data_IF_778318870111
#
_entry.id   IF_778318870111
#
_cell.length_a   1.000
_cell.length_b   1.000
_cell.length_c   1.000
_cell.angle_alpha   90.00
_cell.angle_beta   90.00
_cell.angle_gamma   90.00
#
_symmetry.space_group_name_H-M   'P 1'
#
loop_
_entity.id
_entity.type
_entity.pdbx_description
1 polymer ?
#
# COMPACT_ATOMS: atom_id res chain seq x y z
N UNK A 1 -8.82 -6.14 13.97
CA UNK A 1 -7.99 -5.85 13.08
C UNK A 1 -7.63 -4.32 12.82
N UNK A 2 -6.49 -3.71 13.10
CA UNK A 2 -6.70 -2.49 12.87
C UNK A 2 -5.69 -2.69 11.47
N UNK A 3 -6.40 -1.54 10.45
CA UNK A 3 -5.67 -1.91 9.14
C UNK A 3 -5.34 0.10 8.83
N UNK A 4 -3.89 0.02 8.70
CA UNK A 4 -3.83 1.31 8.27
C UNK A 4 -3.72 1.45 6.70
N UNK A 5 -4.55 2.50 6.25
CA UNK A 5 -4.15 2.99 4.76
C UNK A 5 -3.78 4.58 4.81
N UNK A 6 -2.56 4.14 3.76
CA UNK A 6 -1.63 6.07 3.37
C UNK A 6 -1.89 5.57 1.73
N UNK A 7 -2.02 7.14 1.88
CA UNK A 7 -2.26 7.63 0.07
C UNK A 7 -1.03 8.55 0.28
N UNK A 8 -0.35 8.72 -0.83
CA UNK A 8 0.52 9.54 -1.37
C UNK A 8 -0.24 10.97 -1.31
N UNK A 9 -1.18 11.02 -2.44
CA UNK A 9 -1.83 12.68 -2.33
C UNK A 9 -3.01 12.09 -3.47
N UNK A 10 -3.68 13.02 -3.19
CA UNK A 10 -5.35 13.03 -3.62
C UNK A 10 -5.43 13.08 -5.17
N UNK A 11 -5.68 12.03 -5.86
CA UNK A 11 -5.74 12.03 -7.02
C UNK A 11 -7.10 10.76 -7.59
N UNK A 12 -7.63 11.10 -8.54
CA UNK A 12 -8.78 9.87 -9.17
C UNK A 12 -8.45 8.51 -9.00
N UNK A 13 -7.37 8.04 -9.26
CA UNK A 13 -6.98 6.73 -9.74
C UNK A 13 -6.54 6.38 -8.02
N UNK A 14 -5.42 7.35 -7.55
CA UNK A 14 -5.61 6.35 -6.18
C UNK A 14 -6.41 6.54 -4.99
N UNK A 15 -7.53 7.39 -5.30
CA UNK A 15 -8.71 7.75 -4.61
C UNK A 15 -9.56 6.08 -4.83
N UNK A 16 -9.75 6.06 -6.23
CA UNK A 16 -10.71 4.69 -6.63
C UNK A 16 -9.61 3.22 -6.42
N UNK A 17 -9.01 3.54 -5.85
CA UNK A 17 -7.46 2.13 -5.58
C UNK A 17 -7.68 1.82 -3.84
N UNK A 18 -7.76 3.18 -3.05
CA UNK A 18 -8.37 3.41 -1.61
C UNK A 18 -10.02 2.93 -1.77
N UNK A 19 -10.39 3.17 -2.38
CA UNK A 19 -12.51 3.13 -1.97
C UNK A 19 -12.32 1.64 -2.29
N UNK A 20 -11.74 0.68 -3.44
CA UNK A 20 -12.07 -0.40 -4.06
C UNK A 20 -11.48 -1.51 -2.77
N UNK A 21 -10.31 -0.76 -2.41
CA UNK A 21 -9.98 -1.64 -1.09
C UNK A 21 -11.09 -2.04 0.14
N UNK A 22 -11.47 -0.67 0.34
CA UNK A 22 -12.49 -0.88 2.00
C UNK A 22 -13.05 -1.34 0.84
N UNK A 23 -14.05 -1.33 0.46
CA UNK A 23 -15.40 -1.73 -0.22
C UNK A 23 -15.04 -3.47 -0.53
N UNK A 24 -14.03 -4.23 -0.76
CA UNK A 24 -13.62 -5.41 -1.07
C UNK A 24 -13.15 -6.06 0.55
N UNK A 25 -13.15 -5.62 1.23
CA UNK A 25 -13.08 -5.85 2.70
C UNK A 25 -14.59 -6.04 3.48
N UNK A 26 -15.45 -5.35 2.89
CA UNK A 26 -16.63 -5.13 3.60
C UNK A 26 -17.83 -5.94 2.71
N UNK A 27 -17.17 -6.18 1.42
CA UNK A 27 -17.95 -7.18 0.90
C UNK A 27 -17.61 -8.28 1.07
N UNK A 28 -16.64 -8.78 1.80
CA UNK A 28 -16.11 -9.94 2.27
C UNK A 28 -16.81 -10.36 3.76
N UNK A 29 -17.69 -9.73 4.40
CA UNK A 29 -18.24 -9.33 5.35
C UNK A 29 -17.27 -9.13 6.54
N UNK A 30 -15.88 -7.96 6.22
CA UNK A 30 -14.95 -7.83 7.45
C UNK A 30 -15.03 -6.42 7.97
N UNK A 31 -15.44 -5.28 7.68
CA UNK A 31 -15.91 -4.74 7.96
C UNK A 31 -16.06 -4.13 9.22
N UNK A 32 -16.83 -4.72 10.14
CA UNK A 32 -16.95 -4.36 11.49
C UNK A 32 -15.96 -5.33 12.33
N UNK A 33 -15.02 -6.07 11.77
CA UNK A 33 -14.01 -6.17 12.45
C UNK A 33 -12.49 -5.83 12.59
N UNK A 34 -13.17 -4.49 11.50
CA UNK A 34 -11.70 -3.97 11.16
C UNK A 34 -11.57 -2.35 11.37
N UNK A 35 -10.54 -1.69 12.20
CA UNK A 35 -10.51 -0.55 12.35
C UNK A 35 -9.78 0.14 11.02
N UNK A 36 -10.35 1.07 10.37
CA UNK A 36 -9.63 1.79 9.24
C UNK A 36 -8.86 3.02 9.71
N UNK A 37 -7.60 3.08 9.50
CA UNK A 37 -6.89 4.53 10.20
C UNK A 37 -6.26 5.02 8.42
N UNK A 38 -7.18 5.78 7.36
CA UNK A 38 -6.92 5.95 6.50
C UNK A 38 -6.17 7.53 6.71
N UNK A 39 -4.88 7.83 6.13
CA UNK A 39 -3.81 8.87 6.32
C UNK A 39 -3.39 9.36 4.72
N UNK A 40 -3.52 10.58 4.42
CA UNK A 40 -3.25 11.24 2.96
C UNK A 40 -1.92 11.81 3.73
N UNK A 41 -0.82 11.94 2.61
CA UNK A 41 0.07 12.59 3.02
C UNK A 41 0.64 13.72 2.18
N UNK A 42 -0.84 14.39 1.15
CA UNK A 42 -0.60 15.40 0.98
C UNK A 42 0.55 15.71 -0.52
N UNK A 43 0.93 14.73 -1.03
CA UNK A 43 2.21 14.30 -2.07
C UNK A 43 3.54 14.97 -0.92
N UNK A 44 3.86 15.02 0.27
CA UNK A 44 4.51 15.32 1.31
C UNK A 44 5.69 14.00 1.87
N UNK A 45 6.97 13.99 1.67
CA UNK A 45 7.98 12.41 2.04
C UNK A 45 7.79 12.59 3.62
N UNK A 46 7.54 14.04 4.34
CA UNK A 46 8.11 13.93 5.62
C UNK A 46 6.41 13.62 6.51
N UNK A 47 5.64 13.37 5.61
CA UNK A 47 4.10 12.74 6.34
C UNK A 47 4.06 11.74 6.04
N UNK A 48 4.77 11.21 4.88
CA UNK A 48 4.94 9.83 4.82
C UNK A 48 5.33 8.86 5.88
N UNK A 49 6.74 9.42 6.46
CA UNK A 49 7.53 9.47 7.65
C UNK A 49 6.65 9.32 9.04
N UNK A 50 6.30 10.19 8.87
CA UNK A 50 5.25 10.05 10.34
C UNK A 50 4.52 9.43 10.57
N UNK A 51 3.85 9.67 9.49
CA UNK A 51 2.79 8.34 9.04
C UNK A 51 3.04 6.82 9.23
N UNK A 52 4.16 6.52 8.95
CA UNK A 52 4.72 4.91 8.66
C UNK A 52 5.15 4.60 10.06
N UNK A 53 5.37 5.90 11.21
CA UNK A 53 6.35 5.75 12.59
C UNK A 53 4.71 5.32 13.86
N UNK A 54 3.67 6.13 12.93
CA UNK A 54 2.85 6.17 13.84
C UNK A 54 1.78 4.47 13.80
N UNK A 55 2.07 4.00 12.06
CA UNK A 55 1.35 2.83 12.28
C UNK A 55 2.52 1.66 12.63
N UNK A 56 3.32 2.07 12.94
CA UNK A 56 3.86 0.71 13.46
C UNK A 56 4.09 0.97 15.05
N UNK A 57 3.96 2.32 15.67
CA UNK A 57 3.93 2.86 17.01
C UNK A 57 2.29 2.13 17.76
N UNK A 58 1.21 2.46 17.00
CA UNK A 58 0.33 1.93 16.74
C UNK A 58 -0.07 0.29 16.62
N UNK A 59 0.65 -0.36 16.29
CA UNK A 59 0.86 -1.79 15.82
C UNK A 59 -0.14 -2.35 14.89
N UNK A 60 -0.42 -1.85 13.41
CA UNK A 60 -1.42 -2.11 12.55
C UNK A 60 -1.02 -3.47 12.44
N UNK A 61 -2.18 -4.41 12.46
CA UNK A 61 -1.91 -5.39 11.65
C UNK A 61 -2.18 -5.96 10.12
N UNK A 62 -2.00 -4.71 8.92
CA UNK A 62 -1.74 -5.04 7.63
C UNK A 62 -1.90 -3.46 7.34
N UNK A 63 -1.18 -2.88 6.50
CA UNK A 63 -0.81 -1.56 6.02
C UNK A 63 -1.00 -1.45 4.31
N UNK A 64 -1.85 -0.51 3.66
CA UNK A 64 -2.22 -0.64 2.67
C UNK A 64 -1.32 0.69 2.29
N UNK A 65 -0.28 0.39 1.02
CA UNK A 65 0.57 1.80 1.04
C UNK A 65 -0.20 2.08 -0.49
N UNK A 66 -0.52 2.92 -0.87
CA UNK A 66 -1.41 3.51 -2.75
C UNK A 66 0.00 4.17 -3.02
N UNK A 67 0.54 4.05 -4.05
CA UNK A 67 1.72 4.77 -4.68
C UNK A 67 3.18 4.36 -4.04
N UNK A 68 3.93 3.94 -5.50
CA UNK A 68 5.63 3.70 -4.58
C UNK A 68 6.26 4.44 -3.95
N UNK A 69 5.87 5.94 -3.49
CA UNK A 69 6.64 6.44 -1.97
C UNK A 69 6.24 6.39 -1.13
N UNK A 70 4.63 5.89 -1.02
CA UNK A 70 4.38 5.74 0.51
C UNK A 70 4.79 3.98 0.56
N UNK A 71 4.30 3.02 -0.46
CA UNK A 71 5.46 1.90 0.04
C UNK A 71 6.65 1.79 0.51
N UNK A 72 7.31 2.49 -0.19
CA UNK A 72 8.75 2.62 0.02
C UNK A 72 8.91 2.95 1.68
N UNK A 73 8.04 4.20 1.71
CA UNK A 73 7.87 4.71 3.37
C UNK A 73 7.69 3.55 4.32
N UNK A 74 6.43 2.85 3.83
CA UNK A 74 5.89 1.87 5.25
C UNK A 74 7.07 0.70 4.98
N UNK A 75 7.76 0.41 4.28
CA UNK A 75 8.37 -0.79 4.28
C UNK A 75 9.73 -0.74 4.80
N UNK A 76 10.25 0.64 4.72
CA UNK A 76 11.84 1.24 5.88
C UNK A 76 11.32 1.15 7.35
N UNK A 77 10.15 1.32 7.70
CA UNK A 77 9.39 1.98 8.86
C UNK A 77 9.55 0.52 9.56
N UNK A 78 8.88 -0.70 8.84
CA UNK A 78 8.75 -2.30 9.71
C UNK A 78 8.87 -2.96 8.45
N UNK A 79 9.45 -4.19 8.97
CA UNK A 79 9.53 -5.56 8.18
C UNK A 79 8.69 -6.91 8.71
N UNK A 80 7.85 -6.06 9.94
CA UNK A 80 6.55 -6.88 10.81
C UNK A 80 5.92 -6.89 10.31
N UNK A 81 4.94 -6.09 9.97
CA UNK A 81 3.78 -5.49 9.44
C UNK A 81 3.42 -5.66 8.50
N UNK A 82 2.41 -7.01 7.99
CA UNK A 82 2.38 -6.87 6.64
C UNK A 82 1.92 -5.08 5.84
N UNK A 83 2.17 -5.30 4.32
CA UNK A 83 2.63 -4.41 3.58
C UNK A 83 1.63 -5.16 2.15
N UNK A 84 0.45 -4.36 1.46
CA UNK A 84 0.59 -4.27 0.74
C UNK A 84 0.45 -3.12 0.17
N UNK A 85 1.02 -3.37 -0.88
CA UNK A 85 1.24 -2.43 -1.72
C UNK A 85 -0.01 -2.05 -3.59
N UNK A 86 -0.75 -0.87 -4.13
CA UNK A 86 -1.14 -0.90 -4.87
C UNK A 86 -0.91 0.67 -5.74
N UNK A 87 -1.24 1.11 -6.88
CA UNK A 87 -0.44 2.09 -7.79
C UNK A 87 0.80 1.85 -8.03
N UNK A 88 1.18 0.72 -7.97
CA UNK A 88 3.11 0.42 -8.13
C UNK A 88 3.66 -0.03 -9.48
N UNK A 89 4.09 0.51 -10.08
CA UNK A 89 4.22 0.05 -12.03
C UNK A 89 5.28 -1.02 -11.52
N UNK A 90 6.40 -0.49 -10.82
CA UNK A 90 7.51 -1.81 -10.69
C UNK A 90 8.31 -1.89 -9.19
N UNK A 91 7.92 -3.10 -8.21
CA UNK A 91 8.21 -3.44 -6.85
C UNK A 91 9.77 -3.98 -7.03
N UNK A 92 10.65 -4.28 -8.27
CA UNK A 92 11.86 -4.47 -7.88
C UNK A 92 12.60 -3.35 -8.46
N UNK A 93 12.17 -2.67 -9.63
CA UNK A 93 13.09 -1.45 -9.26
C UNK A 93 13.11 -0.18 -8.43
N UNK A 94 11.54 0.10 -7.74
CA UNK A 94 11.11 0.59 -6.17
C UNK A 94 11.73 -0.41 -4.98
N UNK A 95 12.85 -1.24 -5.41
CA UNK A 95 13.27 -2.13 -4.10
C UNK A 95 12.34 -2.47 -3.08
N UNK A 96 10.99 -2.80 -3.34
CA UNK A 96 10.57 -3.37 -2.30
C UNK A 96 10.20 -4.64 -2.24
N UNK A 97 10.59 -5.58 -3.33
CA UNK A 97 10.60 -7.15 -3.19
C UNK A 97 11.89 -7.57 -4.02
N UNK A 98 12.82 -8.63 -3.94
CA UNK A 98 13.93 -9.00 -4.16
C UNK A 98 13.37 -9.69 -5.68
N UNK A 99 12.58 -10.68 -6.18
CA UNK A 99 11.59 -11.22 -7.55
C UNK A 99 9.92 -10.49 -7.27
N UNK A 100 9.41 -9.91 -8.04
CA UNK A 100 8.39 -9.74 -8.16
C UNK A 100 7.29 -10.85 -7.35
N UNK A 101 8.00 -11.89 -8.02
CA UNK A 101 6.94 -14.06 -8.15
C UNK A 101 7.45 -14.45 -6.58
N UNK A 102 8.12 -13.64 -5.67
CA UNK A 102 9.03 -14.40 -4.46
C UNK A 102 9.10 -13.34 -3.58
N UNK A 103 8.69 -12.43 -3.07
CA UNK A 103 8.89 -11.10 -2.56
C UNK A 103 9.76 -11.16 -1.52
N UNK A 104 9.87 -12.27 -0.54
CA UNK A 104 10.56 -12.78 0.77
C UNK A 104 11.10 -11.70 2.37
N UNK A 105 9.96 -10.80 2.02
CA UNK A 105 9.79 -9.99 2.99
C UNK A 105 8.47 -9.45 3.92
N UNK A 106 7.97 -8.59 3.91
CA UNK A 106 6.57 -8.03 4.59
C UNK A 106 5.97 -7.48 3.49
N UNK A 107 6.00 -7.31 2.23
CA UNK A 107 5.39 -6.51 1.20
C UNK A 107 5.14 -7.41 -0.28
N UNK A 108 3.68 -7.05 -0.14
CA UNK A 108 3.25 -7.98 -1.57
C UNK A 108 2.25 -6.93 -2.15
N UNK A 109 1.41 -7.30 -3.25
CA UNK A 109 0.25 -6.15 -3.60
C UNK A 109 0.23 -6.56 -5.33
N UNK A 110 -0.30 -5.19 -5.96
CA UNK A 110 -0.91 -5.29 -7.07
C UNK A 110 0.04 -4.15 -7.86
N UNK A 111 0.44 -4.48 -9.29
CA UNK A 111 1.04 -3.63 -10.42
C UNK A 111 0.14 -2.93 -11.30
N UNK A 112 0.25 -1.51 -11.48
CA UNK A 112 -0.61 -1.21 -12.21
C UNK A 112 0.33 -1.34 -13.71
N UNK A 113 1.74 -2.24 -14.38
CA UNK A 113 2.46 -2.33 -15.09
C UNK A 113 1.54 -2.85 -16.29
N UNK A 114 0.95 -2.53 -16.97
CA UNK A 114 0.69 -3.11 -18.07
C UNK A 114 1.33 -3.91 -19.05
N UNK A 115 1.00 -5.47 -19.13
CA UNK A 115 1.76 -6.06 -19.99
C UNK A 115 2.05 -5.77 -21.10
N UNK A 116 3.66 -5.12 -21.66
CA UNK A 116 3.93 -4.84 -23.12
C UNK A 116 3.67 -6.32 -24.13
N UNK A 117 3.58 -7.50 -23.72
CA UNK A 117 3.53 -8.70 -24.76
C UNK A 117 2.20 -8.39 -25.22
N UNK A 118 1.68 -7.70 -24.73
CA UNK A 118 0.05 -7.32 -25.00
C UNK A 118 -0.80 -6.73 -26.26
N UNK A 119 0.63 -5.49 -26.57
CA UNK A 119 0.25 -4.62 -27.20
C UNK A 119 1.18 -4.51 -28.06
N UNK A 120 1.60 -5.76 -28.74
CA UNK A 120 2.37 -5.39 -29.92
C UNK A 120 1.41 -6.62 -31.28
N UNK A 121 0.50 -5.57 -32.11
CA UNK A 121 0.08 -6.39 -33.43
C UNK A 121 0.73 -5.73 -34.54
#
# INVERSE_FOLDING_TARGET
>A
YKVGVVQLVEHPALDAANKGFVDALKEKGLAEKITFDQQNAQADQSNLNSIAQRFVSDRKNLILAIATPAAQSMANATHDIPILGTAITDYEAAKLVKPNQKPGGNVSGTSDMNPVEQQVD
#
